data_IF_281743976623
#
_entry.id   IF_281743976623
#
_cell.length_a   1.000
_cell.length_b   1.000
_cell.length_c   1.000
_cell.angle_alpha   90.00
_cell.angle_beta   90.00
_cell.angle_gamma   90.00
#
_symmetry.space_group_name_H-M   'P 1'
#
loop_
_entity.id
_entity.type
_entity.pdbx_description
1 polymer ?
#
# COMPACT_ATOMS: atom_id res chain seq x y z
N UNK A 1 -4.52 30.05 5.03
CA UNK A 1 -3.32 30.32 4.93
C UNK A 1 -2.67 29.02 4.96
N UNK A 2 -2.69 28.41 6.05
CA UNK A 2 -2.19 27.14 6.58
C UNK A 2 -2.93 25.57 6.46
N UNK A 3 -4.31 26.36 5.95
CA UNK A 3 -5.33 25.61 6.05
C UNK A 3 -4.87 24.57 4.30
N UNK A 4 -4.68 26.00 3.19
CA UNK A 4 -4.33 24.74 2.60
C UNK A 4 -3.66 23.37 2.18
N UNK A 5 -2.24 23.89 3.32
CA UNK A 5 -1.37 22.90 2.96
C UNK A 5 -1.53 21.43 3.95
N UNK A 6 -2.62 21.83 4.77
CA UNK A 6 -2.84 21.05 5.55
C UNK A 6 -4.12 20.07 4.94
N UNK A 7 -4.88 21.01 3.90
CA UNK A 7 -5.74 19.72 3.70
C UNK A 7 -5.29 19.21 2.57
N UNK A 8 -4.13 19.60 1.61
CA UNK A 8 -3.34 18.68 0.86
C UNK A 8 -2.74 17.37 1.36
N UNK A 9 -1.81 17.53 2.69
CA UNK A 9 -1.45 16.75 3.52
C UNK A 9 -2.13 15.89 3.83
N UNK A 10 -3.24 16.28 4.31
CA UNK A 10 -4.53 15.51 5.30
C UNK A 10 -4.45 14.27 4.12
N UNK A 11 -4.70 15.25 2.95
CA UNK A 11 -5.41 14.11 1.90
C UNK A 11 -4.54 13.10 1.35
N UNK A 12 -3.31 13.44 1.37
CA UNK A 12 -2.14 12.45 1.44
C UNK A 12 -2.00 11.70 2.32
N UNK A 13 -2.17 11.89 3.87
CA UNK A 13 -2.06 11.07 4.37
C UNK A 13 -2.96 9.75 4.04
N UNK A 14 -4.56 10.65 4.25
CA UNK A 14 -5.58 9.47 3.69
C UNK A 14 -5.26 8.53 3.07
N UNK A 15 -4.87 8.96 1.59
CA UNK A 15 -4.63 8.21 0.37
C UNK A 15 -3.49 6.91 1.12
N UNK A 16 -2.19 7.15 1.60
CA UNK A 16 -1.01 6.93 2.56
C UNK A 16 -1.76 5.30 3.15
N UNK A 17 -2.77 6.08 3.83
CA UNK A 17 -3.62 4.91 4.93
C UNK A 17 -4.42 4.06 3.88
N UNK A 18 -5.11 4.39 2.95
CA UNK A 18 -6.07 3.59 2.63
C UNK A 18 -4.92 2.40 1.35
N UNK A 19 -3.86 3.13 1.38
CA UNK A 19 -2.69 1.85 0.59
C UNK A 19 -2.24 0.79 1.36
N UNK A 20 -2.12 1.52 2.88
CA UNK A 20 -1.36 0.29 4.01
C UNK A 20 -2.42 -0.70 4.38
N UNK A 21 -4.15 0.16 4.20
CA UNK A 21 -5.33 -1.22 4.51
C UNK A 21 -5.31 -2.06 3.67
N UNK A 22 -5.29 -1.61 2.17
CA UNK A 22 -5.17 -2.60 1.23
C UNK A 22 -4.27 -3.16 0.90
N UNK A 23 -2.71 -3.09 1.32
CA UNK A 23 -2.05 -3.80 1.21
C UNK A 23 -2.03 -4.60 2.16
N UNK A 24 -2.45 -4.52 3.43
CA UNK A 24 -2.30 -5.57 4.78
C UNK A 24 -3.67 -6.63 4.30
N UNK A 25 -4.52 -5.73 3.50
CA UNK A 25 -5.82 -7.32 3.00
C UNK A 25 -5.40 -7.87 2.01
N UNK A 26 -4.58 -7.38 1.07
CA UNK A 26 -3.89 -8.20 -0.18
C UNK A 26 -3.37 -9.49 0.76
N UNK A 27 -2.83 -8.76 1.65
CA UNK A 27 -1.42 -9.85 2.18
C UNK A 27 -1.63 -10.62 3.36
N UNK A 28 -3.36 -10.38 3.26
CA UNK A 28 -4.01 -11.61 4.54
C UNK A 28 -4.53 -12.55 3.48
N UNK A 29 -4.95 -11.97 2.25
CA UNK A 29 -5.68 -12.88 1.46
C UNK A 29 -4.85 -13.51 0.71
N UNK A 30 -3.97 -13.28 0.07
CA UNK A 30 -2.57 -14.58 -0.62
C UNK A 30 -2.26 -15.36 0.63
N UNK A 31 -1.98 -14.98 1.59
CA UNK A 31 -1.88 -15.63 2.84
C UNK A 31 -2.79 -17.05 3.01
N UNK A 32 -4.14 -16.61 3.00
CA UNK A 32 -5.30 -18.00 2.88
C UNK A 32 -5.30 -18.95 1.60
N UNK A 33 -5.27 -17.94 0.69
CA UNK A 33 -4.87 -18.63 -0.55
C UNK A 33 -3.69 -19.40 -0.62
N UNK A 34 -3.06 -19.52 -0.42
CA UNK A 34 -1.84 -20.37 -0.41
C UNK A 34 -2.19 -21.22 0.47
N UNK A 35 -3.11 -21.19 1.79
CA UNK A 35 -3.15 -22.59 2.43
C UNK A 35 -4.23 -23.52 1.36
N UNK A 36 -4.62 -23.07 0.42
CA UNK A 36 -5.30 -23.72 -0.22
C UNK A 36 -5.13 -24.24 -1.57
N UNK A 37 -5.38 -25.84 -1.61
CA UNK A 37 -4.61 -26.64 -2.38
C UNK A 37 -5.21 -26.18 -3.89
N UNK A 38 -6.62 -26.12 -3.86
CA UNK A 38 -7.19 -26.17 -5.27
C UNK A 38 -6.79 -24.67 -5.60
N UNK A 39 -6.19 -23.78 -5.07
CA UNK A 39 -6.47 -22.47 -5.67
C UNK A 39 -5.51 -22.31 -6.54
N UNK A 40 -5.60 -21.63 -7.96
CA UNK A 40 -4.71 -20.94 -9.15
C UNK A 40 -3.33 -20.64 -8.87
N UNK A 41 -2.53 -20.95 -8.97
CA UNK A 41 -1.26 -20.63 -8.58
C UNK A 41 -1.08 -19.27 -9.13
N UNK A 42 -1.94 -18.87 -10.33
CA UNK A 42 -1.34 -17.88 -11.52
C UNK A 42 -2.44 -16.35 -10.92
N UNK A 43 -3.27 -17.53 -10.05
CA UNK A 43 -3.94 -16.01 -9.42
C UNK A 43 -2.97 -15.53 -8.53
N UNK A 44 -2.35 -16.24 -7.87
CA UNK A 44 -1.46 -15.59 -6.44
C UNK A 44 -0.33 -15.28 -6.93
N UNK A 45 0.23 -15.38 -8.36
CA UNK A 45 1.10 -14.80 -8.17
C UNK A 45 0.86 -13.37 -9.17
N UNK A 46 -0.47 -13.24 -9.73
CA UNK A 46 -0.80 -12.13 -9.79
C UNK A 46 -1.47 -10.76 -8.48
N UNK A 47 -1.82 -11.84 -7.51
CA UNK A 47 -1.96 -10.90 -6.43
C UNK A 47 -0.83 -10.49 -6.06
N UNK A 48 0.00 -11.50 -5.59
CA UNK A 48 1.46 -10.86 -5.31
C UNK A 48 2.43 -10.18 -5.68
N UNK A 49 1.79 -10.01 -7.19
CA UNK A 49 2.67 -8.53 -8.04
C UNK A 49 1.68 -7.33 -7.70
N UNK A 50 0.34 -7.40 -7.35
CA UNK A 50 -0.68 -6.04 -7.20
C UNK A 50 0.07 -5.68 -5.40
N UNK A 51 0.51 -7.03 -4.40
CA UNK A 51 0.67 -6.04 -3.47
C UNK A 51 2.33 -5.65 -3.58
N UNK A 52 3.15 -6.03 -4.73
CA UNK A 52 4.23 -5.35 -4.30
C UNK A 52 3.52 -3.93 -4.86
N UNK A 53 3.20 -3.65 -6.07
CA UNK A 53 2.60 -2.64 -6.45
C UNK A 53 1.90 -1.26 -5.44
N UNK A 54 1.21 -2.29 -4.41
CA UNK A 54 0.55 -1.42 -3.51
C UNK A 54 2.03 -0.65 -2.55
N UNK A 55 3.01 -1.80 -2.29
CA UNK A 55 3.96 -1.61 -1.34
C UNK A 55 4.82 -0.75 -2.08
N UNK A 56 5.30 -0.62 -3.59
CA UNK A 56 5.40 0.07 -4.09
C UNK A 56 5.24 2.16 -3.64
N UNK A 57 4.11 2.26 -4.17
CA UNK A 57 3.04 3.78 -4.11
C UNK A 57 3.09 3.68 -2.61
N UNK A 58 3.16 3.28 -2.08
CA UNK A 58 3.31 3.58 -0.10
C UNK A 58 4.73 4.03 0.17
N UNK A 59 6.09 3.14 -0.67
CA UNK A 59 7.19 3.39 -0.52
C UNK A 59 7.41 5.26 -0.89
N UNK A 60 6.64 5.31 -2.27
CA UNK A 60 6.50 6.58 -3.05
C UNK A 60 6.34 7.73 -1.94
N UNK A 61 4.61 7.71 -1.60
CA UNK A 61 3.89 8.11 -0.84
C UNK A 61 4.68 8.71 0.27
N UNK A 62 5.18 7.87 1.36
CA UNK A 62 5.94 8.17 2.09
C UNK A 62 7.45 8.89 2.39
N UNK A 63 7.84 8.52 1.10
CA UNK A 63 8.98 9.19 0.50
C UNK A 63 8.56 10.97 0.02
N UNK A 64 6.83 10.52 0.13
CA UNK A 64 6.96 12.77 -0.42
C UNK A 64 6.43 13.34 0.93
N UNK A 65 5.96 12.66 1.74
CA UNK A 65 5.56 12.86 2.86
C UNK A 65 6.35 13.36 4.43
N UNK A 66 7.51 12.45 4.12
CA UNK A 66 8.19 12.68 5.20
C UNK A 66 9.61 12.82 4.82
N UNK A 67 10.14 13.68 4.80
CA UNK A 67 10.84 14.59 4.53
C UNK A 67 12.19 14.01 5.26
N UNK A 68 13.20 13.47 4.00
CA UNK A 68 14.38 12.67 4.44
C UNK A 68 15.42 13.52 5.11
N UNK A 69 15.58 13.04 6.46
CA UNK A 69 16.04 13.80 7.43
C UNK A 69 17.46 13.53 7.57
N UNK A 70 18.23 12.17 7.12
CA UNK A 70 19.15 11.67 7.02
C UNK A 70 20.40 12.60 6.25
N UNK A 71 19.58 12.99 5.04
CA UNK A 71 20.24 14.09 4.51
C UNK A 71 21.30 15.00 4.52
#
# INVERSE_FOLDING_TARGET
>A
MTDKIDTESFKELEQLRELRVSHRDLDFLIGRLQDDPMVDQLRIRRLKKRKLLLKDMIMNLESELIPDLDA
#
